data_IF_084049185737
#
_entry.id   IF_084049185737
#
_cell.length_a   1.000
_cell.length_b   1.000
_cell.length_c   1.000
_cell.angle_alpha   90.00
_cell.angle_beta   90.00
_cell.angle_gamma   90.00
#
_symmetry.space_group_name_H-M   'P 1'
#
loop_
_entity.id
_entity.type
_entity.pdbx_description
1 polymer ?
#
# COMPACT_ATOMS: atom_id res chain seq x y z
N UNK A 1 21.63 1.74 7.67
CA UNK A 1 22.27 0.39 7.08
C UNK A 1 21.31 -0.79 6.55
N UNK A 2 20.76 -0.23 5.33
CA UNK A 2 19.86 -1.23 4.61
C UNK A 2 20.61 -2.81 4.04
N UNK A 3 20.84 -3.71 4.72
CA UNK A 3 21.29 -4.70 4.00
C UNK A 3 20.48 -4.90 3.07
N UNK A 4 21.19 -4.95 1.77
CA UNK A 4 20.14 -5.57 0.64
C UNK A 4 20.00 -6.56 1.32
N UNK A 5 18.44 -6.84 0.88
CA UNK A 5 17.61 -8.12 0.90
C UNK A 5 18.36 -9.39 0.20
N UNK A 6 19.19 -10.26 0.61
CA UNK A 6 19.56 -11.10 -0.08
C UNK A 6 18.79 -11.50 -1.24
N UNK A 7 19.11 -11.95 -2.53
CA UNK A 7 18.80 -12.89 -3.18
C UNK A 7 18.38 -13.87 -2.77
N UNK A 8 17.21 -14.37 -2.11
CA UNK A 8 16.96 -15.89 -1.63
C UNK A 8 17.22 -16.49 -2.89
N UNK A 9 17.81 -17.68 -3.35
CA UNK A 9 18.14 -18.75 -4.12
C UNK A 9 16.73 -19.05 -4.52
N UNK A 10 16.12 -19.58 -5.71
CA UNK A 10 15.03 -19.89 -6.40
C UNK A 10 14.70 -21.45 -5.46
N UNK A 11 16.02 -22.41 -5.10
CA UNK A 11 16.04 -23.47 -4.55
C UNK A 11 15.85 -24.00 -2.72
N UNK A 12 16.13 -22.30 -2.14
CA UNK A 12 15.97 -22.12 -1.05
C UNK A 12 14.29 -21.07 -0.63
N UNK A 13 14.09 -20.71 -1.89
CA UNK A 13 12.17 -20.31 -1.21
C UNK A 13 11.36 -21.33 -1.05
N UNK A 14 10.66 -21.18 -0.29
CA UNK A 14 9.30 -21.77 0.04
C UNK A 14 8.35 -21.94 -0.95
N UNK A 15 8.10 -23.24 -1.48
CA UNK A 15 7.58 -23.82 -2.22
C UNK A 15 6.17 -22.60 -2.34
N UNK A 16 5.76 -22.73 -3.50
CA UNK A 16 4.49 -21.50 -4.15
C UNK A 16 3.21 -22.16 -3.43
N UNK A 17 2.13 -21.23 -2.90
CA UNK A 17 0.81 -21.53 -2.30
C UNK A 17 0.25 -22.29 -3.47
N UNK A 18 -0.35 -23.47 -2.99
CA UNK A 18 -1.06 -24.41 -3.87
C UNK A 18 -2.37 -23.46 -3.91
N UNK A 19 -2.97 -22.50 -3.22
CA UNK A 19 -3.83 -21.35 -3.51
C UNK A 19 -3.94 -19.88 -3.82
N UNK A 20 -3.80 -19.16 -4.41
CA UNK A 20 -4.34 -17.72 -4.38
C UNK A 20 -5.24 -17.27 -4.43
N UNK A 21 -5.72 -16.35 -3.49
CA UNK A 21 -7.36 -15.92 -3.77
C UNK A 21 -7.19 -14.28 -4.09
N UNK A 22 -7.91 -14.06 -5.10
CA UNK A 22 -7.90 -12.55 -5.63
C UNK A 22 -8.93 -11.72 -5.27
N UNK A 23 -8.95 -10.44 -5.18
CA UNK A 23 -9.58 -9.54 -4.20
C UNK A 23 -10.00 -8.24 -4.74
N UNK A 24 -11.29 -7.35 -5.39
CA UNK A 24 -11.41 -6.36 -6.29
C UNK A 24 -10.89 -5.33 -5.14
N UNK A 25 -10.82 -5.61 -3.80
CA UNK A 25 -10.96 -4.45 -3.18
C UNK A 25 -10.09 -5.24 -1.32
N UNK A 26 -10.05 -4.21 -0.88
CA UNK A 26 -9.72 -4.19 0.63
C UNK A 26 -10.42 -3.34 1.73
N UNK A 27 -11.00 -3.26 2.58
CA UNK A 27 -11.25 -2.75 3.46
C UNK A 27 -10.25 -2.37 5.20
N UNK A 28 -9.58 -1.04 4.78
CA UNK A 28 -9.10 0.00 6.25
C UNK A 28 -9.91 0.35 7.14
N UNK A 29 -9.40 -0.33 8.41
CA UNK A 29 -10.49 0.32 9.49
C UNK A 29 -9.44 1.19 10.33
N UNK A 30 -9.51 2.17 11.14
CA UNK A 30 -8.65 2.67 11.52
C UNK A 30 -9.66 3.81 12.55
N UNK A 31 -8.40 4.55 13.69
CA UNK A 31 -8.78 5.58 14.73
C UNK A 31 -8.68 6.95 13.94
N UNK A 32 -9.21 7.83 13.49
CA UNK A 32 -9.25 9.17 13.35
C UNK A 32 -9.65 10.10 14.62
N UNK A 33 -8.60 10.56 15.53
CA UNK A 33 -8.58 11.58 16.09
C UNK A 33 -9.38 12.99 16.47
N UNK A 34 -10.00 12.98 15.34
CA UNK A 34 -11.14 14.10 14.59
C UNK A 34 -12.74 13.91 14.85
N UNK A 35 -13.03 15.34 14.86
CA UNK A 35 -14.77 15.68 15.27
C UNK A 35 -15.14 14.55 13.88
N UNK A 36 -14.64 14.75 12.96
CA UNK A 36 -15.67 14.42 11.42
C UNK A 36 -15.87 12.63 11.91
N UNK A 37 -15.58 11.85 12.87
CA UNK A 37 -16.12 10.62 13.63
C UNK A 37 -16.99 10.67 14.21
N UNK A 38 -18.51 10.27 14.45
CA UNK A 38 -19.34 10.04 15.58
C UNK A 38 -18.83 9.52 16.71
N UNK A 39 -19.32 9.18 17.52
CA UNK A 39 -19.22 9.12 19.01
C UNK A 39 -18.51 7.11 19.19
N UNK A 40 -17.99 6.88 18.68
CA UNK A 40 -16.91 5.57 18.59
C UNK A 40 -15.18 5.74 17.74
N UNK A 41 -15.05 7.04 17.19
CA UNK A 41 -13.37 7.53 16.45
C UNK A 41 -13.70 6.66 15.37
N UNK A 42 -13.92 5.91 15.00
CA UNK A 42 -13.74 4.73 13.88
C UNK A 42 -14.07 5.01 12.27
N UNK A 43 -12.34 4.94 11.75
CA UNK A 43 -13.24 5.31 10.03
C UNK A 43 -13.01 4.39 9.16
N UNK A 44 -14.09 3.55 8.50
CA UNK A 44 -13.36 2.70 7.72
C UNK A 44 -13.29 3.85 5.66
N UNK A 45 -12.39 3.11 5.27
CA UNK A 45 -12.40 3.37 4.26
C UNK A 45 -11.84 1.82 3.05
N UNK A 46 -12.43 2.05 1.51
CA UNK A 46 -12.45 1.18 0.89
C UNK A 46 -11.07 1.25 -0.40
N UNK A 47 -9.94 0.67 -0.39
CA UNK A 47 -9.13 0.72 -1.38
C UNK A 47 -9.17 -0.23 -2.61
N UNK A 48 -9.53 0.38 -3.92
CA UNK A 48 -10.11 -0.61 -5.14
C UNK A 48 -9.17 -0.76 -5.53
N UNK A 49 -9.03 -2.26 -6.24
CA UNK A 49 -8.19 -2.77 -6.92
C UNK A 49 -9.09 -3.39 -8.45
N UNK A 50 -10.16 -2.66 -9.35
CA UNK A 50 -11.33 -2.96 -9.29
C UNK A 50 -10.48 -3.17 -11.73
N UNK A 51 -10.94 -3.84 -12.07
CA UNK A 51 -10.71 -4.14 -13.68
C UNK A 51 -11.72 -3.12 -14.51
N UNK A 52 -12.71 -3.03 -13.80
CA UNK A 52 -13.77 -2.64 -14.70
C UNK A 52 -14.59 -1.94 -13.44
N UNK A 53 -14.69 -0.24 -13.68
CA UNK A 53 -15.50 0.45 -13.12
C UNK A 53 -16.73 1.81 -13.63
N UNK A 54 -17.36 1.21 -13.32
CA UNK A 54 -18.76 2.16 -13.58
C UNK A 54 -19.17 1.87 -15.06
N UNK A 55 -18.38 1.03 -16.06
CA UNK A 55 -18.42 0.62 -17.27
C UNK A 55 -17.69 1.44 -18.10
N UNK A 56 -16.35 1.82 -17.97
CA UNK A 56 -15.16 2.75 -17.99
C UNK A 56 -13.85 2.85 -18.08
N UNK A 57 -13.66 1.61 -17.47
CA UNK A 57 -12.29 1.25 -17.36
C UNK A 57 -12.02 0.75 -15.49
N UNK A 58 -10.50 0.93 -15.36
CA UNK A 58 -9.99 -0.14 -14.57
C UNK A 58 -9.89 1.21 -13.14
N UNK A 59 -10.19 0.73 -12.04
CA UNK A 59 -10.07 1.70 -11.04
C UNK A 59 -8.84 0.87 -10.11
N UNK A 60 -7.97 1.49 -9.95
CA UNK A 60 -6.68 1.56 -9.25
C UNK A 60 -6.37 2.30 -7.85
N UNK A 61 -6.65 2.40 -7.06
CA UNK A 61 -6.27 3.14 -5.82
C UNK A 61 -4.81 3.56 -5.44
N UNK A 62 -4.32 4.43 -5.05
CA UNK A 62 -3.11 4.26 -4.72
C UNK A 62 -3.23 4.42 -3.30
N UNK A 63 -1.74 4.43 -2.68
CA UNK A 63 -1.96 3.71 -0.98
C UNK A 63 -0.29 4.23 -0.43
N UNK A 64 -0.41 4.63 0.95
CA UNK A 64 0.89 4.81 1.38
C UNK A 64 1.31 3.76 2.21
N UNK A 65 2.56 2.87 2.35
CA UNK A 65 3.36 2.06 2.57
C UNK A 65 4.03 2.36 3.66
N UNK A 66 4.59 1.71 4.90
CA UNK A 66 5.99 2.38 5.42
C UNK A 66 7.21 2.34 4.90
N UNK A 67 7.49 2.61 4.83
CA UNK A 67 9.40 3.12 4.54
C UNK A 67 10.02 3.21 5.35
N UNK A 68 10.62 4.59 5.52
CA UNK A 68 11.86 4.63 6.63
C UNK A 68 11.32 5.40 7.86
N UNK A 69 11.19 4.68 8.93
CA UNK A 69 11.02 5.04 10.11
C UNK A 69 11.62 5.80 10.49
N UNK A 70 12.82 6.53 10.01
CA UNK A 70 13.25 7.51 10.82
C UNK A 70 13.32 9.20 10.66
N UNK A 71 12.34 9.30 9.29
CA UNK A 71 11.70 10.11 8.30
C UNK A 71 10.33 10.53 8.63
N UNK A 72 10.16 11.90 8.80
CA UNK A 72 8.91 12.30 9.42
C UNK A 72 8.12 12.37 8.29
N UNK A 73 7.16 12.21 8.03
CA UNK A 73 5.76 12.65 7.47
C UNK A 73 5.78 11.52 6.17
N UNK A 74 5.85 12.19 5.25
CA UNK A 74 5.73 11.83 4.06
C UNK A 74 7.15 11.36 3.34
N UNK A 75 7.88 12.21 4.18
CA UNK A 75 9.66 11.90 3.58
C UNK A 75 10.16 10.06 3.91
N UNK A 76 9.09 9.48 5.14
CA UNK A 76 9.37 8.13 5.15
C UNK A 76 8.63 6.91 5.11
N UNK A 77 7.66 7.41 3.94
CA UNK A 77 6.48 6.37 3.37
C UNK A 77 6.63 6.51 2.03
N UNK A 78 6.88 5.16 1.56
CA UNK A 78 6.42 5.02 0.21
C UNK A 78 4.92 5.32 -0.22
N UNK A 79 5.15 5.64 -1.97
CA UNK A 79 3.63 5.48 -2.66
C UNK A 79 3.98 4.15 -3.55
N UNK A 80 2.51 3.69 -3.41
CA UNK A 80 2.16 2.82 -4.06
C UNK A 80 0.96 2.62 -4.83
N UNK A 81 0.41 2.16 -6.17
CA UNK A 81 -0.66 1.58 -7.20
C UNK A 81 -0.89 0.37 -6.18
N UNK A 82 -2.02 0.09 -6.12
CA UNK A 82 -2.65 -1.67 -5.53
C UNK A 82 -2.86 -1.59 -7.30
N UNK A 83 -2.76 -3.00 -7.38
CA UNK A 83 -2.83 -3.61 -8.70
C UNK A 83 -3.95 -4.95 -8.45
N UNK A 84 -3.63 -5.20 -7.18
CA UNK A 84 -4.98 -6.56 -7.14
C UNK A 84 -4.14 -6.58 -5.30
N UNK A 85 -5.55 -7.05 -4.73
CA UNK A 85 -5.52 -7.60 -3.34
C UNK A 85 -5.42 -9.27 -3.84
N UNK A 86 -4.75 -10.04 -2.72
CA UNK A 86 -4.68 -11.18 -2.47
C UNK A 86 -4.78 -12.31 -1.54
N UNK A 87 -4.78 -13.32 -1.46
CA UNK A 87 -4.69 -14.35 0.31
C UNK A 87 -4.22 -15.48 -0.30
N UNK A 88 -3.07 -16.06 0.35
CA UNK A 88 -2.56 -17.41 0.56
C UNK A 88 -2.64 -17.92 1.39
N UNK A 89 -2.45 -19.21 2.01
CA UNK A 89 -2.15 -20.24 3.17
C UNK A 89 -0.95 -21.00 3.22
N UNK A 90 -0.13 -20.25 3.95
CA UNK A 90 1.43 -21.61 3.67
C UNK A 90 1.24 -21.33 5.79
N UNK A 91 1.70 -22.91 5.80
CA UNK A 91 2.47 -22.83 6.65
C UNK A 91 1.18 -23.10 8.21
N UNK A 92 -0.23 -23.11 7.55
CA UNK A 92 -1.13 -22.97 8.13
C UNK A 92 -1.72 -21.31 8.66
N UNK A 93 -1.15 -19.99 8.73
CA UNK A 93 -1.09 -18.94 8.74
C UNK A 93 -1.69 -18.46 7.05
N UNK A 94 -2.59 -17.64 6.99
CA UNK A 94 -3.01 -16.53 6.25
C UNK A 94 -2.22 -15.57 5.96
N UNK A 95 -1.98 -15.04 4.48
CA UNK A 95 -1.33 -14.07 4.35
C UNK A 95 -2.16 -12.93 3.69
N UNK A 96 -2.56 -11.85 3.69
CA UNK A 96 -3.02 -11.15 3.18
C UNK A 96 -2.22 -10.07 2.34
N UNK A 97 -2.18 -10.11 1.39
CA UNK A 97 -1.50 -9.45 -0.07
C UNK A 97 -1.70 -8.44 -0.41
N UNK A 98 -1.24 -7.31 -1.26
CA UNK A 98 -1.91 -6.85 -2.52
C UNK A 98 -0.10 -6.78 -3.27
N UNK A 99 -0.66 -6.82 -4.59
CA UNK A 99 0.36 -6.55 -5.64
C UNK A 99 0.15 -5.30 -6.11
N UNK A 100 1.48 -4.29 -5.84
CA UNK A 100 1.85 -3.00 -6.24
C UNK A 100 2.39 -2.83 -7.37
N UNK A 101 2.16 -1.24 -7.59
CA UNK A 101 3.41 -0.72 -8.78
C UNK A 101 4.39 0.44 -7.99
N UNK A 102 5.00 0.67 -8.13
CA UNK A 102 6.07 1.71 -7.10
C UNK A 102 5.85 3.06 -7.71
N UNK A 103 5.94 4.14 -6.78
CA UNK A 103 6.10 5.41 -7.17
C UNK A 103 7.41 5.90 -6.50
N UNK A 104 8.43 7.12 -7.24
CA UNK A 104 9.47 7.04 -6.14
C UNK A 104 8.85 8.94 -6.16
N UNK A 105 9.44 9.60 -5.35
CA UNK A 105 9.22 11.60 -5.10
C UNK A 105 10.15 11.69 -6.83
N UNK A 106 9.29 12.76 -7.30
CA UNK A 106 9.91 13.93 -7.93
C UNK A 106 10.47 15.36 -6.71
N UNK A 107 12.09 15.23 -7.05
CA UNK A 107 12.72 16.34 -5.97
C UNK A 107 12.60 15.63 -4.46
N UNK A 108 12.86 17.21 -3.52
CA UNK A 108 13.06 16.49 -2.10
C UNK A 108 11.68 17.85 -1.52
N UNK A 109 10.92 18.08 -2.09
CA UNK A 109 9.97 19.22 -1.48
C UNK A 109 8.80 18.58 -1.86
N UNK A 110 7.48 19.37 -1.32
CA UNK A 110 6.16 19.01 -1.75
C UNK A 110 6.64 20.38 -3.15
N UNK A 111 5.46 20.07 -4.07
CA UNK A 111 4.86 21.24 -5.18
C UNK A 111 4.82 22.60 -4.62
N UNK A 112 5.49 23.74 -4.68
CA UNK A 112 4.60 24.75 -4.17
C UNK A 112 2.96 25.24 -4.37
N UNK A 113 2.91 24.74 -5.33
CA UNK A 113 1.62 25.26 -6.41
C UNK A 113 0.28 24.51 -5.86
N UNK A 114 0.61 23.24 -5.48
CA UNK A 114 -0.15 21.86 -4.82
C UNK A 114 0.01 21.69 -3.38
N UNK A 115 1.01 21.89 -2.77
CA UNK A 115 1.41 21.81 -1.43
C UNK A 115 1.46 20.21 -1.09
N UNK A 116 1.79 19.63 -2.57
CA UNK A 116 1.49 18.12 -2.20
C UNK A 116 2.75 17.33 -3.18
N UNK A 117 3.56 16.45 -2.15
CA UNK A 117 4.52 15.74 -3.38
C UNK A 117 4.24 15.34 -4.70
N UNK A 118 5.46 15.63 -5.52
CA UNK A 118 4.83 14.98 -6.86
C UNK A 118 5.84 13.71 -6.96
N UNK A 119 5.00 12.62 -7.62
CA UNK A 119 6.02 11.68 -7.38
C UNK A 119 5.82 10.89 -9.16
N UNK A 120 6.68 10.22 -9.33
CA UNK A 120 6.68 9.30 -11.05
C UNK A 120 6.59 8.03 -10.76
N UNK A 121 6.10 7.23 -11.80
CA UNK A 121 5.77 5.63 -11.26
C UNK A 121 7.32 5.04 -12.03
N UNK A 122 7.69 3.97 -10.77
CA UNK A 122 8.86 3.38 -11.44
C UNK A 122 9.08 2.68 -12.44
N UNK A 123 10.52 2.03 -12.98
CA UNK A 123 10.30 1.78 -14.16
C UNK A 123 11.52 1.01 -14.69
N UNK A 124 11.60 -0.33 -14.93
CA UNK A 124 12.57 -0.98 -15.11
C UNK A 124 13.68 -0.97 -16.29
N UNK A 125 14.45 -1.45 -16.20
CA UNK A 125 15.85 -0.69 -17.68
C UNK A 125 15.10 -1.10 -18.89
N UNK A 126 13.13 -1.79 -19.13
CA UNK A 126 12.76 -1.61 -20.02
C UNK A 126 11.57 -0.75 -20.03
N UNK A 127 11.93 0.11 -19.32
CA UNK A 127 10.68 0.97 -19.03
C UNK A 127 9.18 0.28 -18.72
N UNK A 128 8.67 -1.10 -18.17
CA UNK A 128 8.21 -0.98 -17.20
C UNK A 128 7.61 -1.14 -16.07
N UNK A 129 6.44 -1.17 -15.49
CA UNK A 129 6.63 -1.02 -14.19
C UNK A 129 7.04 -1.65 -13.24
N UNK A 130 7.70 -1.46 -12.60
CA UNK A 130 8.44 -2.49 -11.28
C UNK A 130 6.79 -2.86 -10.73
N UNK A 131 6.85 -4.49 -10.20
CA UNK A 131 5.91 -4.79 -9.53
C UNK A 131 6.18 -5.66 -8.01
N UNK A 132 5.73 -5.28 -7.00
CA UNK A 132 5.98 -6.04 -5.78
C UNK A 132 4.71 -6.50 -5.15
N UNK A 133 5.13 -7.53 -3.99
CA UNK A 133 3.99 -7.74 -3.08
C UNK A 133 4.35 -7.61 -1.69
N UNK A 134 3.29 -6.84 -1.32
CA UNK A 134 3.20 -6.36 0.14
C UNK A 134 2.05 -6.77 1.07
N UNK A 135 2.79 -7.20 2.18
CA UNK A 135 1.56 -6.88 3.32
C UNK A 135 0.57 -6.28 3.11
N UNK A 136 -0.67 -6.52 3.75
CA UNK A 136 -1.48 -5.75 3.86
C UNK A 136 -1.34 -4.54 5.22
N UNK A 137 -0.74 -5.24 6.01
CA UNK A 137 -0.50 -4.32 7.58
C UNK A 137 0.57 -3.30 7.31
N UNK A 138 1.61 -3.17 5.84
CA UNK A 138 2.66 -2.68 5.65
C UNK A 138 1.61 -1.41 5.30
N UNK A 139 0.68 -1.40 4.36
CA UNK A 139 0.12 -0.13 3.72
C UNK A 139 -0.55 1.07 5.50
N UNK A 140 -0.39 2.68 4.77
CA UNK A 140 -0.54 3.36 6.07
C UNK A 140 -1.42 4.09 4.98
N UNK A 141 -2.21 4.98 6.05
CA UNK A 141 -3.23 6.16 5.69
C UNK A 141 -2.46 7.09 6.37
N UNK A 142 -2.67 8.35 5.46
CA UNK A 142 -2.12 10.00 5.96
C UNK A 142 -3.40 11.00 6.29
N UNK A 143 -4.28 10.30 7.67
CA UNK A 143 -5.10 11.60 7.75
C UNK A 143 -4.41 12.86 7.61
N UNK A 144 -4.58 13.93 6.58
CA UNK A 144 -4.03 15.19 7.04
C UNK A 144 -3.92 15.89 8.15
N UNK A 145 -3.30 16.75 8.76
CA UNK A 145 -3.17 17.86 9.58
C UNK A 145 -3.21 17.60 11.14
N UNK A 146 -2.74 16.68 11.32
CA UNK A 146 -2.30 16.32 13.23
C UNK A 146 -1.06 15.26 12.59
N UNK A 147 0.33 15.66 13.24
CA UNK A 147 1.57 15.40 13.10
C UNK A 147 1.88 13.78 13.54
N UNK A 148 0.44 13.19 14.11
CA UNK A 148 0.33 11.66 14.05
C UNK A 148 -0.25 10.87 12.92
N UNK A 149 0.89 9.78 12.34
CA UNK A 149 0.20 8.58 11.76
C UNK A 149 -0.84 7.54 12.34
N UNK A 150 -2.33 7.64 11.99
CA UNK A 150 -3.20 6.93 12.03
C UNK A 150 -2.60 5.41 12.52
N UNK A 151 -3.13 4.84 12.99
CA UNK A 151 -2.46 3.55 13.43
C UNK A 151 -3.74 2.57 12.53
N UNK A 152 -3.57 1.85 11.54
CA UNK A 152 -4.48 0.94 11.12
C UNK A 152 -4.86 -0.31 12.20
N UNK A 153 -6.06 -0.30 12.35
CA UNK A 153 -6.49 -1.00 13.53
C UNK A 153 -7.03 -2.68 12.68
N UNK A 154 -7.25 -2.77 11.42
CA UNK A 154 -7.65 -4.10 10.91
C UNK A 154 -7.84 -3.51 8.76
N UNK A 155 -6.95 -4.79 8.29
CA UNK A 155 -7.66 -4.59 7.02
C UNK A 155 -7.36 -5.68 6.70
N UNK A 156 -8.90 -6.00 5.39
CA UNK A 156 -9.44 -6.93 5.21
C UNK A 156 -9.71 -7.11 3.81
N UNK A 157 -9.44 -7.70 2.99
CA UNK A 157 -9.84 -8.37 1.45
C UNK A 157 -11.17 -8.69 1.52
N UNK A 158 -11.88 -8.30 0.51
CA UNK A 158 -13.32 -7.98 0.16
C UNK A 158 -13.80 -8.73 -1.27
#
# INVERSE_FOLDING_TARGET
>A
MDEPLADVPIDDCPAAPPKVFCYPSAIATFYAPSDQCGAGGLLSERIRAVRSWRGEGARYDCVFVDGEDDLPGFEGLLAARVRTFMSFRHDGRNFPCALVTWFSAIGTQPCEDVGMWMVEPDLDARGQRIYDIIHLDSIMEILGHSGQLPRILHQQVC
#
